data_IF_197470642947
#
_entry.id   IF_197470642947
#
_cell.length_a   1.000
_cell.length_b   1.000
_cell.length_c   1.000
_cell.angle_alpha   90.00
_cell.angle_beta   90.00
_cell.angle_gamma   90.00
#
_symmetry.space_group_name_H-M   'P 1'
#
loop_
_entity.id
_entity.type
_entity.pdbx_description
1 polymer ?
#
# COMPACT_ATOMS: atom_id res chain seq x y z
N UNK A 1 -23.10 -32.81 2.70
CA UNK A 1 -22.83 -31.30 1.96
C UNK A 1 -21.62 -31.59 1.36
N UNK A 2 -21.28 -31.14 0.67
CA UNK A 2 -20.28 -31.20 -0.27
C UNK A 2 -19.03 -30.26 0.12
N UNK A 3 -18.36 -31.09 0.81
CA UNK A 3 -16.81 -30.13 1.29
C UNK A 3 -16.30 -29.27 0.08
N UNK A 4 -16.47 -27.73 0.84
CA UNK A 4 -15.88 -27.09 -0.21
C UNK A 4 -14.07 -27.43 -0.14
N UNK A 5 -13.19 -27.45 -1.20
CA UNK A 5 -11.65 -27.11 -0.79
C UNK A 5 -11.22 -25.94 -1.32
N UNK A 6 -10.72 -25.59 -0.17
CA UNK A 6 -9.64 -23.72 -0.52
C UNK A 6 -8.09 -24.14 -1.30
N UNK A 7 -8.16 -23.80 -2.11
CA UNK A 7 -6.64 -23.41 -2.48
C UNK A 7 -6.48 -22.48 -1.66
N UNK A 8 -5.21 -22.35 -1.04
CA UNK A 8 -4.20 -21.75 -0.43
C UNK A 8 -3.08 -21.57 -0.65
N UNK A 9 -2.53 -20.29 -0.38
CA UNK A 9 -1.06 -20.51 -0.48
C UNK A 9 0.04 -19.70 1.12
N UNK A 10 0.56 -20.82 1.67
CA UNK A 10 1.45 -20.63 2.79
C UNK A 10 2.59 -20.19 2.69
N UNK A 11 3.29 -19.74 3.80
CA UNK A 11 4.95 -19.52 3.78
C UNK A 11 5.33 -20.67 3.77
N UNK A 12 6.14 -21.23 3.00
CA UNK A 12 6.92 -22.69 3.22
C UNK A 12 8.30 -22.12 3.73
N UNK A 13 9.02 -20.90 3.55
CA UNK A 13 10.50 -20.65 4.24
C UNK A 13 10.30 -19.45 4.18
N UNK A 14 11.84 -18.80 5.18
CA UNK A 14 11.71 -17.48 5.30
C UNK A 14 12.42 -17.36 4.25
N UNK A 15 12.02 -15.43 3.26
CA UNK A 15 13.65 -15.70 2.77
C UNK A 15 14.60 -14.69 3.44
N UNK A 16 15.70 -14.81 2.96
CA UNK A 16 16.91 -14.65 2.79
C UNK A 16 17.41 -13.42 1.85
N UNK A 17 16.61 -12.05 1.88
CA UNK A 17 16.95 -10.80 0.81
C UNK A 17 15.52 -10.61 0.34
N UNK A 18 15.65 -10.75 -1.48
CA UNK A 18 14.56 -10.99 -2.31
C UNK A 18 13.68 -12.32 -2.11
N UNK A 19 12.56 -12.54 -1.91
CA UNK A 19 11.67 -13.87 -1.67
C UNK A 19 11.69 -14.27 -3.33
N UNK A 20 11.84 -15.87 -3.25
CA UNK A 20 11.49 -16.67 -4.42
C UNK A 20 10.55 -17.46 -4.47
N UNK A 21 10.11 -17.78 -5.41
CA UNK A 21 8.73 -19.18 -5.24
C UNK A 21 8.96 -19.94 -4.42
N UNK A 22 10.22 -20.73 -4.22
CA UNK A 22 10.32 -21.47 -3.33
C UNK A 22 9.80 -21.23 -1.29
N UNK A 23 10.00 -19.98 -1.52
CA UNK A 23 9.16 -19.64 0.17
C UNK A 23 7.63 -19.47 0.12
N UNK A 24 6.84 -20.61 -0.95
CA UNK A 24 5.53 -20.15 -0.92
C UNK A 24 5.15 -21.55 -1.08
N UNK A 25 4.46 -21.83 -0.86
CA UNK A 25 3.82 -23.92 -0.88
C UNK A 25 1.83 -23.43 -1.22
N UNK A 26 1.42 -24.17 -2.52
CA UNK A 26 0.14 -23.98 -2.13
C UNK A 26 -0.63 -25.16 -2.14
N UNK A 27 -1.58 -25.33 -1.29
CA UNK A 27 -1.84 -26.58 -1.12
C UNK A 27 -3.63 -26.60 -1.02
N UNK A 28 -4.34 -27.33 -1.33
CA UNK A 28 -5.59 -27.55 -1.81
C UNK A 28 -6.17 -28.47 -0.64
N UNK A 29 -7.01 -28.14 0.35
CA UNK A 29 -7.21 -28.49 1.84
C UNK A 29 -9.47 -28.01 1.81
N UNK A 30 -9.74 -29.36 2.24
CA UNK A 30 -10.95 -29.48 2.73
C UNK A 30 -11.29 -28.36 3.60
N UNK A 31 -12.17 -27.51 3.15
CA UNK A 31 -12.85 -26.50 4.80
C UNK A 31 -13.28 -27.55 5.26
N UNK A 32 -13.52 -27.41 6.97
CA UNK A 32 -14.52 -27.78 8.03
C UNK A 32 -15.88 -26.89 7.46
N UNK A 33 -17.16 -27.53 8.23
CA UNK A 33 -17.80 -27.15 8.39
C UNK A 33 -18.08 -25.42 9.12
N UNK A 34 -18.81 -24.40 8.71
CA UNK A 34 -18.82 -23.58 9.19
C UNK A 34 -19.55 -23.74 10.59
N UNK A 35 -18.60 -22.91 11.67
CA UNK A 35 -18.93 -23.24 13.23
C UNK A 35 -20.42 -21.77 13.65
N UNK A 36 -19.94 -22.08 15.31
CA UNK A 36 -20.52 -21.28 15.86
C UNK A 36 -19.78 -19.44 15.77
N UNK A 37 -20.71 -18.65 15.36
CA UNK A 37 -20.09 -17.45 15.08
C UNK A 37 -19.18 -17.29 13.86
N UNK A 38 -19.05 -18.33 13.41
CA UNK A 38 -18.15 -18.18 12.10
C UNK A 38 -18.69 -17.83 10.62
N UNK A 39 -18.60 -17.17 9.59
CA UNK A 39 -18.61 -16.79 8.65
C UNK A 39 -17.82 -17.40 7.27
N UNK A 40 -18.55 -18.54 6.55
CA UNK A 40 -17.71 -18.27 4.97
C UNK A 40 -17.65 -17.56 4.44
N UNK A 41 -16.35 -17.44 3.49
CA UNK A 41 -16.46 -16.32 2.53
C UNK A 41 -15.69 -16.78 1.19
N UNK A 42 -16.39 -16.46 0.00
CA UNK A 42 -15.30 -16.89 -1.11
C UNK A 42 -14.90 -15.71 -1.30
N UNK A 43 -13.41 -15.70 -1.39
CA UNK A 43 -12.52 -14.42 -2.03
C UNK A 43 -12.49 -13.90 -3.60
N UNK A 44 -12.94 -13.08 -4.10
CA UNK A 44 -13.22 -12.93 -5.06
C UNK A 44 -12.05 -11.90 -5.91
N UNK A 45 -11.19 -11.41 -4.58
CA UNK A 45 -9.72 -10.42 -4.76
C UNK A 45 -8.73 -10.44 -3.81
N UNK A 46 -7.51 -10.44 -3.85
CA UNK A 46 -6.60 -10.67 -3.11
C UNK A 46 -5.84 -9.34 -3.60
N UNK A 47 -5.72 -8.42 -2.67
CA UNK A 47 -4.15 -7.55 -2.70
C UNK A 47 -2.99 -7.84 -2.32
N UNK A 48 -2.37 -7.30 -2.94
CA UNK A 48 -0.32 -7.67 -2.89
C UNK A 48 -0.16 -6.31 -2.70
N UNK A 49 0.61 -6.28 -1.23
CA UNK A 49 1.19 -4.87 -0.79
C UNK A 49 2.56 -5.04 -0.35
N UNK A 50 3.65 -4.01 -0.02
CA UNK A 50 4.73 -4.21 -0.12
C UNK A 50 5.11 -5.20 1.67
N UNK A 51 4.38 -4.50 2.45
CA UNK A 51 4.42 -4.46 3.97
C UNK A 51 4.37 -6.66 4.05
N UNK A 52 3.85 -7.03 2.94
CA UNK A 52 3.98 -8.60 3.27
C UNK A 52 5.26 -9.39 3.43
N UNK A 53 6.25 -8.73 2.72
CA UNK A 53 7.82 -8.94 2.94
C UNK A 53 8.25 -8.84 3.71
N UNK A 54 8.06 -7.52 5.03
CA UNK A 54 7.96 -8.07 6.31
C UNK A 54 7.64 -8.99 7.22
N UNK A 55 6.47 -9.21 6.73
CA UNK A 55 5.65 -10.43 7.23
C UNK A 55 6.62 -11.94 7.33
N UNK A 56 7.39 -11.96 6.12
CA UNK A 56 7.81 -13.29 5.98
C UNK A 56 9.19 -13.34 7.01
N UNK A 57 9.73 -12.47 7.50
CA UNK A 57 10.64 -12.28 8.46
C UNK A 57 10.59 -12.68 10.14
N UNK A 58 11.31 -12.40 10.71
CA UNK A 58 11.19 -13.35 12.14
C UNK A 58 11.88 -11.91 12.83
N UNK A 59 11.32 -11.23 13.86
CA UNK A 59 11.72 -10.68 15.10
C UNK A 59 10.48 -8.98 15.50
N UNK A 60 11.21 -8.28 15.87
CA UNK A 60 10.12 -7.37 16.34
C UNK A 60 9.42 -6.57 15.65
N UNK A 61 8.11 -6.31 15.10
CA UNK A 61 7.11 -5.46 14.03
C UNK A 61 6.23 -4.85 14.63
N UNK A 62 5.38 -3.87 14.23
CA UNK A 62 4.17 -3.95 14.51
C UNK A 62 3.24 -4.46 14.41
N UNK A 63 3.25 -5.68 14.03
CA UNK A 63 2.32 -7.06 14.20
C UNK A 63 3.31 -8.10 13.75
N UNK A 64 2.81 -9.23 14.18
CA UNK A 64 3.21 -10.56 14.21
C UNK A 64 3.77 -11.22 12.95
N UNK A 65 4.72 -12.17 12.76
CA UNK A 65 5.14 -12.40 11.21
C UNK A 65 4.05 -13.61 11.24
N UNK A 66 4.04 -13.81 9.81
CA UNK A 66 3.63 -14.93 9.49
C UNK A 66 4.05 -16.21 9.62
N UNK A 67 3.60 -17.15 10.66
CA UNK A 67 4.50 -18.82 10.93
C UNK A 67 4.91 -19.19 9.40
N UNK A 68 5.70 -20.17 9.66
CA UNK A 68 6.15 -21.09 8.55
C UNK A 68 4.88 -22.51 8.52
N UNK A 69 4.42 -22.50 6.93
CA UNK A 69 3.07 -23.36 6.92
C UNK A 69 1.82 -22.75 7.41
N UNK A 70 1.72 -21.41 7.91
CA UNK A 70 0.52 -20.68 7.88
C UNK A 70 0.22 -19.84 6.26
N UNK A 71 -1.38 -19.68 6.29
CA UNK A 71 -1.27 -18.96 5.19
C UNK A 71 -0.72 -17.87 5.13
N UNK A 72 -0.32 -16.79 4.28
CA UNK A 72 0.43 -15.86 4.23
C UNK A 72 -1.06 -14.68 3.86
N UNK A 73 -0.64 -13.60 4.70
CA UNK A 73 -1.40 -12.66 5.42
C UNK A 73 -2.09 -11.41 3.62
N UNK A 74 -2.80 -11.21 3.67
CA UNK A 74 -3.89 -10.31 2.82
C UNK A 74 -4.51 -9.54 2.81
N UNK A 75 -5.52 -8.83 2.64
CA UNK A 75 -6.83 -8.25 2.68
C UNK A 75 -7.47 -8.60 1.55
N UNK A 76 -8.36 -9.32 1.54
CA UNK A 76 -9.37 -9.66 0.20
C UNK A 76 -10.92 -9.04 0.81
N UNK A 77 -11.26 -9.02 -1.02
CA UNK A 77 -12.90 -8.56 -1.03
C UNK A 77 -13.20 -9.80 -1.64
N UNK A 78 -14.37 -10.68 -0.90
CA UNK A 78 -15.54 -11.19 -1.11
C UNK A 78 -16.75 -11.36 -0.60
N UNK A 79 -17.66 -12.83 -0.98
CA UNK A 79 -18.51 -12.86 -0.65
C UNK A 79 -19.00 -14.04 0.50
N UNK A 80 -19.86 -13.36 1.00
CA UNK A 80 -20.18 -14.36 2.16
C UNK A 80 -20.98 -15.67 1.76
N UNK A 81 -20.38 -16.85 1.65
CA UNK A 81 -21.35 -17.63 1.18
C UNK A 81 -22.05 -18.63 2.32
N UNK A 82 -21.56 -18.12 3.91
CA UNK A 82 -22.46 -19.45 4.83
C UNK A 82 -21.76 -18.09 6.23
N UNK A 83 -22.91 -18.05 6.90
CA UNK A 83 -22.94 -17.43 8.27
C UNK A 83 -23.59 -17.88 9.54
N UNK A 84 -23.11 -18.34 10.35
CA UNK A 84 -23.79 -18.28 12.01
C UNK A 84 -23.67 -16.91 12.65
N UNK A 85 -22.88 -15.89 12.34
CA UNK A 85 -22.63 -15.00 13.22
C UNK A 85 -23.61 -13.85 13.14
N UNK A 86 -24.27 -13.55 14.03
CA UNK A 86 -25.84 -12.21 13.46
C UNK A 86 -25.31 -11.28 12.48
N UNK A 87 -23.83 -10.63 12.71
CA UNK A 87 -23.44 -9.35 11.96
C UNK A 87 -23.47 -9.51 10.78
N UNK A 88 -23.38 -10.67 9.76
CA UNK A 88 -23.26 -11.35 8.36
C UNK A 88 -24.43 -11.81 7.76
N UNK A 89 -25.01 -12.32 6.93
CA UNK A 89 -25.49 -12.93 5.87
C UNK A 89 -24.86 -13.31 4.90
N UNK A 90 -25.50 -14.52 3.98
CA UNK A 90 -25.04 -14.41 2.70
C UNK A 90 -25.40 -13.36 1.50
N UNK A 91 -24.26 -13.64 0.63
CA UNK A 91 -24.28 -12.51 -0.27
C UNK A 91 -24.27 -10.96 0.17
N UNK A 92 -23.43 -11.01 1.37
CA UNK A 92 -23.02 -9.67 1.78
C UNK A 92 -21.83 -9.68 1.13
N UNK A 93 -21.35 -8.59 0.83
CA UNK A 93 -19.98 -8.34 -0.06
C UNK A 93 -19.04 -7.71 1.29
N UNK A 94 -17.54 -8.64 1.35
CA UNK A 94 -17.15 -7.46 2.74
C UNK A 94 -15.29 -7.24 2.14
N UNK A 95 -14.92 -6.43 2.66
CA UNK A 95 -13.33 -6.49 3.21
C UNK A 95 -13.29 -7.19 4.17
N UNK A 96 -12.14 -7.97 4.03
CA UNK A 96 -11.70 -9.01 5.39
C UNK A 96 -10.36 -9.03 5.45
N UNK A 97 -9.72 -9.79 5.93
CA UNK A 97 -8.32 -10.29 6.14
C UNK A 97 -8.15 -11.59 5.87
N UNK A 98 -8.22 -11.77 4.73
CA UNK A 98 -8.72 -12.92 4.19
C UNK A 98 -7.68 -14.49 3.89
N UNK A 99 -6.38 -13.43 3.83
CA UNK A 99 -5.30 -13.97 3.29
C UNK A 99 -5.51 -14.74 2.17
N UNK A 100 -4.07 -15.16 1.71
CA UNK A 100 -3.91 -15.83 0.24
C UNK A 100 -4.36 -17.64 0.13
N UNK A 101 -6.10 -17.04 -0.15
CA UNK A 101 -6.41 -18.26 -0.05
C UNK A 101 -7.97 -17.68 -0.93
N UNK A 102 -8.45 -18.65 -1.64
CA UNK A 102 -10.18 -18.74 -2.35
C UNK A 102 -11.04 -18.72 -1.34
N UNK A 103 -11.26 -19.24 0.07
CA UNK A 103 -12.09 -19.38 1.04
C UNK A 103 -11.38 -18.91 2.33
N UNK A 104 -12.01 -18.25 2.86
CA UNK A 104 -12.06 -17.70 4.54
C UNK A 104 -12.74 -18.17 5.11
N UNK A 105 -12.67 -19.06 5.96
CA UNK A 105 -13.44 -19.44 6.99
C UNK A 105 -12.92 -18.89 8.24
N UNK A 106 -14.03 -17.59 9.12
CA UNK A 106 -13.49 -16.96 10.40
C UNK A 106 -14.19 -16.63 11.23
N UNK A 107 -14.01 -16.11 12.31
CA UNK A 107 -14.83 -15.59 13.51
C UNK A 107 -14.40 -14.50 13.18
N UNK A 108 -15.13 -13.43 13.09
CA UNK A 108 -14.82 -11.91 13.11
C UNK A 108 -14.34 -11.33 15.03
N UNK A 109 -13.66 -10.76 14.60
CA UNK A 109 -13.24 -10.47 16.03
C UNK A 109 -13.44 -9.11 16.07
N UNK A 110 -13.56 -8.36 14.75
CA UNK A 110 -13.88 -6.84 14.89
C UNK A 110 -15.08 -6.29 14.03
N UNK A 111 -15.59 -5.74 13.70
CA UNK A 111 -16.85 -4.90 12.58
C UNK A 111 -15.99 -5.53 11.17
N UNK A 112 -16.08 -6.09 10.00
CA UNK A 112 -15.91 -6.13 8.76
C UNK A 112 -16.71 -5.07 7.82
N UNK A 113 -15.90 -4.34 6.67
CA UNK A 113 -16.50 -3.33 6.14
C UNK A 113 -17.37 -4.06 5.02
N UNK A 114 -18.45 -3.93 5.58
CA UNK A 114 -19.58 -4.02 4.39
C UNK A 114 -19.50 -3.35 3.13
N UNK A 115 -19.82 -3.33 1.86
CA UNK A 115 -19.57 -2.96 0.44
C UNK A 115 -20.99 -2.99 -0.36
N UNK A 116 -21.39 -2.09 -0.23
CA UNK A 116 -22.54 -1.71 -1.36
C UNK A 116 -22.73 -2.63 -2.43
N UNK A 117 -23.66 -3.41 -2.79
CA UNK A 117 -23.93 -4.30 -4.00
C UNK A 117 -24.09 -3.44 -5.01
N UNK A 118 -24.94 -2.35 -5.11
CA UNK A 118 -24.66 -1.45 -6.13
C UNK A 118 -24.21 -0.46 -6.18
N UNK A 119 -22.96 0.11 -6.30
CA UNK A 119 -22.06 0.85 -6.06
C UNK A 119 -21.56 1.05 -7.76
N UNK A 120 -21.43 1.90 -7.98
CA UNK A 120 -20.45 2.10 -9.36
C UNK A 120 -19.19 2.26 -8.84
N UNK A 121 -18.50 1.66 -8.02
CA UNK A 121 -16.53 1.63 -8.50
C UNK A 121 -16.66 -0.17 -8.09
N UNK A 122 -15.55 -1.01 -9.31
CA UNK A 122 -15.42 -1.62 -8.72
C UNK A 122 -15.05 -2.47 -7.33
N UNK A 123 -15.08 -3.59 -7.00
CA UNK A 123 -14.88 -4.23 -5.76
C UNK A 123 -13.45 -4.15 -5.66
N UNK A 124 -12.46 -4.83 -6.21
CA UNK A 124 -11.21 -4.09 -6.20
C UNK A 124 -10.91 -3.04 -5.98
N UNK A 125 -11.48 -1.92 -5.58
CA UNK A 125 -11.03 -0.57 -5.65
C UNK A 125 -10.65 -0.29 -3.78
N UNK A 126 -11.93 -1.22 -3.30
CA UNK A 126 -11.46 -1.49 -1.95
C UNK A 126 -10.67 -1.93 -1.16
N UNK A 127 -9.58 -2.73 -2.05
CA UNK A 127 -8.11 -3.06 -1.83
C UNK A 127 -7.28 -2.04 -2.05
N UNK A 128 -7.83 -1.10 -2.47
CA UNK A 128 -6.87 0.05 -3.47
C UNK A 128 -7.10 1.49 -2.56
N UNK A 129 -7.04 2.28 -3.68
CA UNK A 129 -8.00 3.67 -3.65
C UNK A 129 -8.61 4.14 -2.95
N UNK A 130 -10.21 3.03 -2.84
CA UNK A 130 -11.01 3.06 -1.65
C UNK A 130 -10.75 1.96 -0.36
N UNK A 131 -9.43 1.88 -0.73
CA UNK A 131 -8.68 0.52 1.11
C UNK A 131 -8.15 1.31 1.65
N UNK A 132 -7.05 0.31 2.35
CA UNK A 132 -6.04 0.75 2.82
C UNK A 132 -4.70 1.48 2.53
N UNK A 133 -4.42 1.01 1.24
CA UNK A 133 -3.57 2.35 0.55
C UNK A 133 -4.15 3.93 0.77
N UNK A 134 -5.28 3.78 0.04
CA UNK A 134 -6.17 5.33 0.29
C UNK A 134 -6.11 5.99 1.21
N UNK A 135 -6.79 4.92 2.33
CA UNK A 135 -6.48 5.78 3.57
C UNK A 135 -5.10 5.83 4.31
N UNK A 136 -4.04 4.96 4.05
CA UNK A 136 -2.88 5.69 4.56
C UNK A 136 -2.12 6.96 3.70
N UNK A 137 -2.21 6.48 2.81
CA UNK A 137 -2.44 8.24 1.75
C UNK A 137 -3.07 9.39 2.63
N UNK A 138 -4.51 9.36 2.51
CA UNK A 138 -5.31 10.23 3.23
C UNK A 138 -4.80 10.93 4.85
N UNK A 139 -4.34 9.37 5.47
CA UNK A 139 -4.42 9.68 6.78
C UNK A 139 -3.03 10.43 7.72
N UNK A 140 -1.77 9.98 6.52
CA UNK A 140 -0.58 10.42 6.74
C UNK A 140 -0.30 11.96 6.06
N UNK A 141 -1.04 12.53 4.85
CA UNK A 141 -1.33 13.44 4.96
C UNK A 141 -1.14 14.59 5.23
N UNK A 142 -3.00 14.11 5.86
CA UNK A 142 -4.00 14.78 6.88
C UNK A 142 -2.86 15.12 8.51
N UNK A 143 -2.79 14.22 9.06
CA UNK A 143 -2.34 14.18 10.35
C UNK A 143 -0.66 14.51 10.45
N UNK A 144 0.01 13.82 9.57
CA UNK A 144 1.46 14.22 9.58
C UNK A 144 2.19 15.39 8.45
N UNK A 145 1.49 15.39 7.26
CA UNK A 145 1.88 16.46 6.38
C UNK A 145 1.27 17.64 6.43
N UNK A 146 0.03 17.90 6.68
CA UNK A 146 -0.70 18.92 7.58
C UNK A 146 -0.51 20.19 6.15
N UNK A 147 -0.63 19.62 5.07
CA UNK A 147 -0.80 20.08 3.76
C UNK A 147 -1.05 21.72 4.10
N UNK A 148 -0.61 23.16 3.39
CA UNK A 148 -1.48 24.00 3.10
C UNK A 148 -1.22 24.65 1.46
N UNK A 149 -1.96 25.42 1.17
CA UNK A 149 -2.12 25.95 -0.29
C UNK A 149 -0.53 27.13 -0.47
N UNK A 150 -0.01 26.43 -1.31
CA UNK A 150 1.07 27.00 -2.25
C UNK A 150 2.71 26.05 -1.67
N UNK A 151 2.10 25.25 -0.46
CA UNK A 151 3.37 24.65 -0.18
C UNK A 151 4.09 23.29 -1.54
N UNK A 152 5.18 23.31 -1.30
CA UNK A 152 5.65 22.32 -2.48
C UNK A 152 5.66 20.73 -1.83
N UNK A 153 4.99 19.80 -2.06
CA UNK A 153 5.12 18.44 -1.59
C UNK A 153 6.05 17.66 -3.24
N UNK A 154 6.57 16.69 -2.08
CA UNK A 154 7.71 15.64 -3.12
C UNK A 154 6.26 14.22 -2.51
N UNK A 155 6.54 13.21 -3.92
CA UNK A 155 5.80 11.91 -3.65
C UNK A 155 6.63 10.87 -3.74
N UNK A 156 6.83 10.29 -3.44
CA UNK A 156 8.40 8.92 -4.14
C UNK A 156 7.05 7.78 -4.31
N UNK A 157 7.52 6.78 -5.21
CA UNK A 157 6.69 5.95 -5.64
C UNK A 157 5.27 6.48 -6.16
N UNK A 158 5.49 7.37 -6.67
CA UNK A 158 3.81 8.01 -6.96
C UNK A 158 2.96 7.69 -7.96
N UNK A 159 3.31 6.31 -8.80
CA UNK A 159 2.48 5.52 -9.77
C UNK A 159 1.98 4.32 -8.77
N UNK A 160 2.24 4.11 -7.40
CA UNK A 160 1.74 3.62 -6.57
C UNK A 160 0.11 3.57 -6.19
N UNK A 161 -0.70 2.66 -5.43
CA UNK A 161 -1.55 3.06 -5.00
C UNK A 161 -1.70 4.23 -4.09
N UNK A 162 -0.61 4.09 -2.85
CA UNK A 162 -0.11 5.14 -2.08
C UNK A 162 0.29 6.64 -2.90
N UNK A 163 1.35 6.84 -3.13
CA UNK A 163 1.53 7.51 -3.82
C UNK A 163 0.93 8.19 -4.93
N UNK A 164 0.25 7.67 -5.82
CA UNK A 164 -1.12 8.65 -6.61
C UNK A 164 -1.83 9.22 -5.47
N UNK A 165 -2.74 8.77 -4.82
CA UNK A 165 -3.77 8.89 -3.85
C UNK A 165 -3.25 10.31 -3.62
N UNK A 166 -1.82 10.75 -2.61
CA UNK A 166 -1.39 11.55 -1.83
C UNK A 166 -1.54 12.44 -2.64
N UNK A 167 -0.68 12.62 -4.21
CA UNK A 167 -0.30 13.26 -5.33
C UNK A 167 -1.99 14.20 -5.62
N UNK A 168 -2.72 13.41 -5.86
CA UNK A 168 -4.15 14.02 -6.09
C UNK A 168 -4.67 14.70 -4.98
N UNK A 169 -4.57 14.49 -3.78
CA UNK A 169 -5.38 14.86 -2.59
C UNK A 169 -4.60 15.82 -2.74
N UNK A 170 -3.02 16.05 -2.68
CA UNK A 170 -2.21 17.22 -2.53
C UNK A 170 -2.69 18.49 -3.61
N UNK A 171 -2.79 18.30 -4.96
CA UNK A 171 -2.82 18.69 -5.30
C UNK A 171 -4.75 19.82 -5.35
N UNK A 172 -5.51 18.50 -4.69
CA UNK A 172 -7.27 18.83 -4.71
C UNK A 172 -7.10 20.47 -3.20
N UNK A 173 -5.90 19.97 -2.62
CA UNK A 173 -5.69 21.08 -1.46
C UNK A 173 -4.90 22.49 -1.92
N UNK A 174 -4.30 22.58 -3.38
CA UNK A 174 -3.39 23.30 -4.04
C UNK A 174 -1.83 23.56 -3.45
N UNK A 175 -1.70 22.63 -3.55
CA UNK A 175 0.15 22.38 -3.22
C UNK A 175 0.64 22.15 -4.72
N UNK A 176 1.80 22.75 -4.92
CA UNK A 176 2.51 22.11 -5.69
C UNK A 176 3.18 20.83 -5.72
N UNK A 177 3.18 19.51 -6.63
CA UNK A 177 3.39 18.33 -6.45
C UNK A 177 4.40 18.12 -7.18
N UNK A 178 5.53 17.45 -6.74
CA UNK A 178 6.81 16.66 -7.48
C UNK A 178 6.60 15.87 -7.02
N UNK A 179 6.08 14.20 -8.36
CA UNK A 179 6.11 13.07 -8.64
C UNK A 179 7.11 12.40 -8.95
N UNK A 180 7.80 11.41 -8.16
CA UNK A 180 8.42 10.40 -8.27
C UNK A 180 7.99 9.09 -8.86
N UNK A 181 8.59 8.59 -9.93
CA UNK A 181 8.53 7.27 -9.94
C UNK A 181 9.44 6.44 -11.11
N UNK A 182 9.56 5.40 -11.04
CA UNK A 182 10.93 4.47 -12.27
C UNK A 182 9.99 4.42 -13.43
N UNK A 183 10.79 5.13 -14.79
CA UNK A 183 10.41 4.88 -16.08
C UNK A 183 9.37 5.36 -16.73
N UNK A 184 9.61 5.88 -17.71
CA UNK A 184 8.62 6.82 -18.52
C UNK A 184 7.61 6.81 -19.08
N UNK A 185 6.84 5.26 -18.98
CA UNK A 185 5.28 5.39 -18.73
C UNK A 185 4.72 5.42 -17.64
N UNK A 186 5.42 5.48 -16.60
CA UNK A 186 4.83 5.68 -15.34
C UNK A 186 4.67 7.39 -15.19
N UNK A 187 6.01 8.32 -15.43
CA UNK A 187 6.31 9.32 -15.62
C UNK A 187 5.45 9.88 -16.38
N UNK A 188 5.06 9.12 -17.84
CA UNK A 188 3.71 10.01 -18.58
C UNK A 188 2.63 9.81 -17.70
N UNK A 189 2.47 8.67 -16.90
CA UNK A 189 0.92 8.81 -15.89
C UNK A 189 0.35 9.66 -15.61
N UNK A 190 1.89 9.70 -14.41
CA UNK A 190 1.81 11.20 -13.63
C UNK A 190 1.26 12.36 -14.46
N UNK A 191 1.47 12.78 -15.18
CA UNK A 191 2.02 14.27 -16.15
C UNK A 191 0.67 13.91 -16.65
N UNK A 192 0.30 12.88 -17.60
CA UNK A 192 -1.16 13.34 -18.66
C UNK A 192 -2.28 12.68 -17.70
N UNK A 193 -2.21 11.80 -16.89
CA UNK A 193 -3.65 11.48 -16.26
C UNK A 193 -3.64 11.93 -14.94
N UNK A 194 -2.70 11.90 -13.81
CA UNK A 194 -2.96 12.46 -12.96
C UNK A 194 -2.58 13.76 -12.46
N UNK A 195 -2.15 14.74 -13.72
CA UNK A 195 -1.84 16.20 -13.73
C UNK A 195 -1.30 16.45 -12.75
N UNK A 196 0.29 16.18 -12.42
CA UNK A 196 1.22 17.09 -11.12
C UNK A 196 1.49 17.86 -12.13
N UNK A 197 2.67 18.79 -11.34
CA UNK A 197 3.10 19.77 -11.70
C UNK A 197 4.29 19.43 -12.79
N UNK A 198 4.82 18.42 -12.15
CA UNK A 198 6.20 17.69 -12.10
C UNK A 198 6.21 16.43 -12.37
N UNK A 199 6.62 15.41 -13.11
CA UNK A 199 6.96 14.18 -12.64
C UNK A 199 8.31 13.67 -13.53
N UNK A 200 8.72 13.19 -12.41
CA UNK A 200 10.82 12.90 -12.92
C UNK A 200 10.97 11.37 -12.34
N UNK A 201 11.87 10.63 -13.52
CA UNK A 201 12.52 8.98 -13.77
C UNK A 201 13.03 8.98 -12.18
N UNK A 202 13.45 8.51 -11.35
CA UNK A 202 14.57 8.31 -10.26
C UNK A 202 15.73 7.09 -11.01
N UNK A 203 15.16 7.11 -12.06
CA UNK A 203 15.71 6.29 -12.78
C UNK A 203 17.18 6.55 -13.85
N UNK A 204 16.92 8.34 -14.41
CA UNK A 204 17.37 9.27 -14.67
C UNK A 204 19.07 9.57 -13.84
N UNK A 205 20.05 9.26 -14.33
CA UNK A 205 21.41 9.45 -13.91
C UNK A 205 21.41 10.99 -13.39
N UNK A 206 20.99 12.07 -13.86
CA UNK A 206 21.22 13.41 -13.52
C UNK A 206 19.69 13.53 -12.60
N UNK A 207 18.85 12.40 -12.44
CA UNK A 207 17.40 13.07 -10.74
C UNK A 207 17.82 13.75 -10.05
N UNK A 208 19.24 14.21 -9.42
CA UNK A 208 18.88 14.41 -8.36
C UNK A 208 18.94 16.07 -8.72
N UNK A 209 19.56 16.55 -9.76
CA UNK A 209 19.58 17.82 -10.50
C UNK A 209 18.10 18.00 -10.47
N UNK A 210 17.47 17.44 -11.92
CA UNK A 210 15.82 17.24 -12.50
C UNK A 210 15.31 17.63 -10.94
N UNK A 211 15.12 16.97 -9.71
CA UNK A 211 15.12 17.22 -8.59
C UNK A 211 15.07 18.82 -7.90
N UNK A 212 16.56 18.97 -8.31
CA UNK A 212 16.55 20.65 -7.59
C UNK A 212 16.20 21.42 -8.60
N UNK A 213 15.71 21.50 -9.44
CA UNK A 213 15.40 22.29 -10.75
C UNK A 213 13.75 22.10 -10.51
N UNK A 214 13.40 21.16 -10.14
CA UNK A 214 11.74 20.90 -9.98
C UNK A 214 11.08 21.47 -8.77
N UNK A 215 11.81 21.56 -7.57
CA UNK A 215 11.92 22.40 -6.01
C UNK A 215 12.61 23.54 -6.38
N UNK A 216 12.08 24.64 -6.88
CA UNK A 216 13.28 26.00 -6.47
C UNK A 216 13.14 26.53 -5.50
N UNK A 217 11.86 26.19 -4.46
CA UNK A 217 11.48 27.33 -3.39
C UNK A 217 11.77 26.00 -2.59
N UNK A 218 12.56 24.47 -2.44
CA UNK A 218 12.23 23.89 -1.32
C UNK A 218 11.44 22.73 -0.95
N UNK A 219 11.35 22.49 -0.37
CA UNK A 219 10.53 20.80 -0.51
C UNK A 219 9.52 21.22 1.01
N UNK A 220 8.39 21.46 1.37
CA UNK A 220 7.72 21.57 2.51
C UNK A 220 7.28 20.22 2.98
N UNK A 221 6.49 19.32 2.50
CA UNK A 221 6.52 17.90 2.25
C UNK A 221 7.07 16.59 1.89
N UNK A 222 8.06 16.02 2.40
CA UNK A 222 8.12 15.08 1.47
C UNK A 222 7.07 13.63 1.95
N UNK A 223 6.24 13.09 1.30
CA UNK A 223 5.68 12.15 1.52
C UNK A 223 6.75 10.85 1.39
N UNK A 224 7.13 9.96 2.46
CA UNK A 224 8.06 9.15 2.00
C UNK A 224 7.77 7.78 1.75
N UNK A 225 7.61 7.16 0.95
CA UNK A 225 7.37 5.35 0.76
C UNK A 225 8.71 4.56 0.56
N UNK A 226 9.78 4.89 -0.03
CA UNK A 226 10.94 4.42 -0.77
C UNK A 226 12.21 4.24 0.11
N UNK A 227 12.66 5.43 0.52
CA UNK A 227 14.25 5.37 1.01
C UNK A 227 15.14 5.43 -0.07
N UNK A 228 16.19 5.14 0.55
CA UNK A 228 17.59 5.15 -0.88
C UNK A 228 17.96 6.19 -1.44
N UNK A 229 17.89 5.95 -2.48
CA UNK A 229 19.17 7.11 -3.20
C UNK A 229 17.64 8.03 -3.74
N UNK A 230 16.62 7.95 -3.56
CA UNK A 230 15.64 8.96 -3.67
C UNK A 230 15.30 10.03 -1.96
N UNK A 231 15.65 9.27 -1.36
CA UNK A 231 15.70 9.70 0.13
C UNK A 231 16.80 10.97 0.04
N UNK A 232 17.75 10.73 -0.30
CA UNK A 232 19.65 11.02 -0.16
C UNK A 232 19.71 12.34 -1.00
N UNK A 233 18.76 12.21 -1.93
CA UNK A 233 18.51 13.68 -3.30
C UNK A 233 17.49 14.72 -2.66
N UNK A 234 16.13 14.45 -1.50
CA UNK A 234 15.17 14.88 -1.39
C UNK A 234 15.75 15.69 -0.06
N UNK A 235 16.83 15.13 0.94
CA UNK A 235 16.98 15.62 2.01
C UNK A 235 17.78 16.74 2.13
N UNK A 236 19.01 17.20 1.18
CA UNK A 236 19.35 18.47 1.15
C UNK A 236 18.16 19.53 0.78
N UNK A 237 17.11 19.21 0.19
CA UNK A 237 16.41 20.35 -0.49
C UNK A 237 15.00 20.51 0.67
N UNK A 238 14.65 20.03 1.77
CA UNK A 238 13.70 20.04 2.61
C UNK A 238 14.08 21.62 3.18
N UNK A 239 12.95 22.11 3.36
CA UNK A 239 13.40 23.20 3.86
C UNK A 239 12.81 23.52 5.30
N UNK A 240 13.25 24.38 5.69
CA UNK A 240 12.41 24.70 7.45
C UNK A 240 11.16 24.22 7.88
N UNK A 241 11.17 23.30 8.96
CA UNK A 241 9.75 23.03 9.48
C UNK A 241 9.16 22.09 8.27
N UNK A 242 9.97 20.76 7.44
CA UNK A 242 9.40 20.38 6.41
C UNK A 242 8.67 19.22 7.17
N UNK A 243 7.86 18.29 6.76
CA UNK A 243 7.44 17.45 7.25
C UNK A 243 7.26 16.14 6.45
N UNK A 244 8.10 15.28 7.08
CA UNK A 244 8.28 13.74 6.43
C UNK A 244 7.35 12.51 7.07
N UNK A 245 6.14 12.70 6.68
CA UNK A 245 5.04 11.23 6.81
C UNK A 245 5.65 9.88 6.08
N UNK A 246 6.56 8.94 7.04
CA UNK A 246 7.23 7.80 6.86
C UNK A 246 6.18 6.75 7.04
N UNK A 247 5.75 6.45 5.50
CA UNK A 247 4.57 5.39 5.06
C UNK A 247 5.42 4.00 5.15
N UNK A 248 7.06 4.25 4.23
CA UNK A 248 7.50 2.72 4.09
C UNK A 248 8.51 3.31 3.31
N UNK A 249 9.69 2.28 3.37
CA UNK A 249 11.10 2.28 3.23
C UNK A 249 11.48 1.05 2.00
N UNK A 250 10.68 1.00 0.73
CA UNK A 250 10.36 -0.41 -0.02
C UNK A 250 11.85 -0.72 -0.37
N UNK A 251 12.59 0.34 -0.90
CA UNK A 251 14.24 -0.08 -1.10
C UNK A 251 14.99 -0.76 0.02
N UNK A 252 14.50 -0.75 1.27
CA UNK A 252 15.17 -1.50 2.25
C UNK A 252 14.66 -3.02 2.65
N UNK A 253 13.14 -3.82 2.07
CA UNK A 253 12.54 -4.31 2.71
C UNK A 253 13.62 -5.55 2.23
N UNK A 254 13.91 -5.63 1.01
CA UNK A 254 14.63 -7.35 1.00
C UNK A 254 15.85 -7.12 1.85
N UNK A 255 16.60 -5.89 2.42
CA UNK A 255 17.74 -5.88 2.94
C UNK A 255 17.78 -6.15 4.74
N UNK A 256 17.02 -6.35 5.08
CA UNK A 256 17.02 -6.70 6.60
C UNK A 256 17.86 -7.72 7.12
N UNK A 257 18.08 -7.21 8.34
CA UNK A 257 19.30 -8.05 9.16
C UNK A 257 20.54 -7.76 8.04
N UNK A 258 20.83 -7.21 7.00
CA UNK A 258 22.00 -6.97 5.97
C UNK A 258 22.95 -5.30 6.47
N UNK A 259 23.74 -5.56 6.42
CA UNK A 259 24.28 -4.00 6.45
C UNK A 259 24.27 -3.20 4.72
N UNK A 260 23.20 -2.17 4.85
CA UNK A 260 23.04 -1.56 3.74
C UNK A 260 24.35 -0.96 3.19
N UNK A 261 24.77 -1.12 1.74
CA UNK A 261 25.92 -0.36 1.02
C UNK A 261 26.17 0.83 1.88
N UNK A 262 26.94 1.62 1.15
CA UNK A 262 27.31 3.06 1.13
C UNK A 262 27.58 3.88 2.53
N UNK A 263 27.92 4.96 2.96
CA UNK A 263 28.18 5.38 3.92
C UNK A 263 27.38 5.47 5.25
N UNK A 264 26.98 5.49 6.24
CA UNK A 264 26.44 5.82 7.30
C UNK A 264 25.74 7.51 7.21
N UNK A 265 24.65 7.28 6.86
CA UNK A 265 23.93 8.86 6.31
C UNK A 265 22.86 9.43 7.80
N UNK A 266 23.17 8.27 9.25
CA UNK A 266 22.26 9.32 10.35
C UNK A 266 23.09 10.47 10.78
N UNK A 267 24.39 10.58 10.65
CA UNK A 267 24.69 11.97 11.41
C UNK A 267 24.25 12.77 10.31
N UNK A 268 24.14 13.02 8.80
CA UNK A 268 24.18 13.60 8.28
C UNK A 268 22.44 14.27 8.37
N UNK A 269 21.47 13.06 8.63
CA UNK A 269 19.95 13.42 8.27
C UNK A 269 19.72 14.08 9.91
N UNK A 270 20.45 13.16 10.88
CA UNK A 270 20.32 13.99 12.56
C UNK A 270 20.48 15.18 12.35
N UNK A 271 21.63 15.97 11.55
CA UNK A 271 22.17 17.39 11.71
C UNK A 271 21.35 18.11 10.97
N UNK A 272 20.64 17.49 9.74
CA UNK A 272 19.48 18.19 9.01
C UNK A 272 18.20 18.34 10.00
N UNK A 273 17.50 17.10 10.43
CA UNK A 273 16.61 17.24 11.55
C UNK A 273 16.26 18.44 12.77
N UNK A 274 17.78 18.19 13.05
CA UNK A 274 18.10 19.06 14.36
C UNK A 274 17.96 20.98 13.43
N UNK A 275 19.06 20.87 11.93
CA UNK A 275 18.95 22.60 11.99
C UNK A 275 17.71 23.18 11.34
N UNK A 276 16.97 22.08 10.87
CA UNK A 276 15.44 22.42 9.61
C UNK A 276 14.51 22.43 10.74
N UNK A 277 14.51 22.04 12.17
CA UNK A 277 13.36 21.41 13.17
C UNK A 277 12.47 20.69 12.41
N UNK A 278 13.20 19.67 11.59
CA UNK A 278 12.02 18.67 10.50
C UNK A 278 11.08 17.86 11.38
N UNK A 279 10.12 17.61 11.12
CA UNK A 279 9.19 16.89 11.90
C UNK A 279 9.35 15.50 10.71
N UNK A 280 9.61 14.54 11.44
CA UNK A 280 9.73 12.91 11.13
C UNK A 280 8.69 12.13 11.45
N UNK A 281 7.88 11.78 11.06
CA UNK A 281 7.12 10.70 11.99
C UNK A 281 6.57 9.39 11.21
N UNK A 282 7.17 8.48 11.38
CA UNK A 282 6.42 6.83 11.19
C UNK A 282 4.94 6.39 11.43
N UNK A 283 4.32 5.72 10.91
CA UNK A 283 3.00 5.74 11.24
C UNK A 283 2.35 4.32 10.34
N UNK A 284 1.37 3.77 11.23
CA UNK A 284 0.50 2.98 10.38
C UNK A 284 -0.61 3.39 10.32
N UNK A 285 -1.49 3.03 9.48
CA UNK A 285 -3.21 3.39 8.87
C UNK A 285 -3.94 3.51 10.02
N UNK A 286 -3.53 2.31 11.22
CA UNK A 286 -4.81 1.78 12.43
C UNK A 286 -4.60 3.00 13.29
N UNK A 287 -3.24 3.97 13.34
CA UNK A 287 -3.20 4.99 14.38
C UNK A 287 -4.28 5.85 13.92
N UNK A 288 -5.08 6.18 12.98
CA UNK A 288 -5.82 7.49 12.93
C UNK A 288 -7.49 6.69 12.20
N UNK A 289 -7.43 5.33 12.32
CA UNK A 289 -8.59 4.63 12.61
C UNK A 289 -10.03 5.70 12.44
N UNK A 290 -9.99 6.78 13.20
CA UNK A 290 -10.93 7.84 13.54
C UNK A 290 -11.13 8.54 12.59
N UNK A 291 -10.14 8.63 11.40
CA UNK A 291 -10.40 9.53 10.26
C UNK A 291 -11.37 8.76 9.11
N UNK A 292 -11.49 7.49 9.04
CA UNK A 292 -11.71 6.29 8.25
C UNK A 292 -12.88 6.62 7.61
N UNK A 293 -14.27 7.44 8.29
CA UNK A 293 -15.77 7.82 8.04
C UNK A 293 -15.33 8.60 7.24
N UNK A 294 -14.39 9.74 7.70
CA UNK A 294 -14.52 10.73 6.39
C UNK A 294 -13.79 10.81 5.20
N UNK A 295 -13.08 9.76 5.52
CA UNK A 295 -12.14 9.01 4.32
C UNK A 295 -12.91 8.47 3.01
N UNK A 296 -13.43 7.82 4.19
CA UNK A 296 -14.94 6.58 3.15
C UNK A 296 -15.72 7.16 2.23
N UNK A 297 -16.29 8.45 3.24
CA UNK A 297 -17.20 9.75 2.73
C UNK A 297 -16.36 10.44 1.41
N UNK A 298 -15.93 11.02 1.64
CA UNK A 298 -14.70 12.32 0.61
C UNK A 298 -14.59 11.21 -0.46
N UNK A 299 -13.62 9.89 -0.22
CA UNK A 299 -13.16 9.51 -1.59
C UNK A 299 -13.94 9.17 -2.46
N UNK A 300 -14.99 8.51 -1.83
CA UNK A 300 -15.76 7.78 -2.11
C UNK A 300 -16.90 9.11 -3.34
N UNK A 301 -16.88 10.09 -2.64
CA UNK A 301 -17.38 11.33 -3.50
C UNK A 301 -16.52 11.83 -4.36
N UNK A 302 -14.87 12.01 -4.61
CA UNK A 302 -14.68 12.46 -5.49
C UNK A 302 -13.76 11.01 -6.41
N UNK A 303 -13.93 9.45 -6.06
CA UNK A 303 -14.23 8.57 -6.94
C UNK A 303 -15.12 8.53 -8.07
N UNK A 304 -16.53 9.02 -7.36
CA UNK A 304 -17.79 8.91 -8.55
C UNK A 304 -17.60 10.24 -8.93
N UNK A 305 -16.97 10.87 -8.81
CA UNK A 305 -17.11 12.70 -9.57
C UNK A 305 -15.95 12.91 -10.47
N UNK A 306 -14.63 11.42 -10.60
CA UNK A 306 -13.71 11.51 -11.72
C UNK A 306 -12.12 12.70 -10.96
N UNK A 307 -12.57 12.99 -9.46
CA UNK A 307 -11.86 13.95 -9.09
C UNK A 307 -10.24 13.40 -8.76
N UNK A 308 -10.26 11.87 -8.55
CA UNK A 308 -9.55 10.47 -8.18
C UNK A 308 -9.51 10.39 -9.24
N UNK A 309 -8.16 9.48 -10.04
CA UNK A 309 -8.16 8.35 -11.04
C UNK A 309 -6.85 7.85 -10.33
N UNK A 310 -7.09 6.38 -10.70
CA UNK A 310 -6.24 5.71 -10.38
C UNK A 310 -6.18 3.99 -11.33
N UNK A 311 -5.26 3.23 -10.86
CA UNK A 311 -4.51 2.40 -11.59
C UNK A 311 -4.68 1.03 -11.00
N UNK A 312 -4.95 -0.17 -11.74
CA UNK A 312 -4.29 -1.34 -11.02
C UNK A 312 -4.15 -2.11 -12.10
N UNK A 313 -2.89 -2.83 -10.85
CA UNK A 313 -2.19 -4.04 -12.12
C UNK A 313 -3.17 -5.81 -11.88
N UNK A 314 -3.81 -6.50 -12.36
CA UNK A 314 -4.59 -7.22 -12.18
C UNK A 314 -4.09 -8.27 -12.52
N UNK A 315 -3.47 -9.71 -11.53
CA UNK A 315 -3.01 -10.74 -11.97
C UNK A 315 -4.65 -11.53 -11.85
N UNK A 316 -4.54 -12.76 -12.66
CA UNK A 316 -5.30 -13.78 -12.76
C UNK A 316 -4.89 -15.30 -11.76
N UNK A 317 -5.79 -15.40 -10.55
CA UNK A 317 -6.03 -16.73 -10.21
C UNK A 317 -4.69 -16.56 -8.73
N UNK A 318 -4.59 -17.41 -8.29
CA UNK A 318 -4.08 -17.27 -7.06
C UNK A 318 -2.75 -17.73 -7.00
N UNK A 319 -2.54 -18.56 -7.79
CA UNK A 319 -1.37 -18.79 -8.46
C UNK A 319 0.37 -17.94 -8.30
N UNK A 320 -0.86 -16.75 -8.84
CA UNK A 320 0.10 -15.76 -9.54
C UNK A 320 0.61 -15.14 -8.27
N UNK A 321 -0.12 -15.32 -7.01
CA UNK A 321 0.13 -14.25 -6.03
C UNK A 321 1.73 -14.44 -5.75
N UNK A 322 2.60 -15.16 -5.69
CA UNK A 322 3.64 -15.29 -5.03
C UNK A 322 4.40 -14.21 -6.25
N UNK A 323 4.61 -14.64 -7.83
CA UNK A 323 5.56 -13.48 -8.42
C UNK A 323 4.79 -12.23 -8.69
N UNK A 324 3.71 -11.82 -8.25
CA UNK A 324 2.96 -11.18 -8.50
C UNK A 324 3.45 -10.42 -7.22
N UNK A 325 3.77 -10.69 -5.74
CA UNK A 325 4.93 -9.91 -4.50
C UNK A 325 6.13 -9.58 -5.10
N UNK A 326 6.68 -10.94 -6.15
CA UNK A 326 8.29 -10.40 -5.87
C UNK A 326 8.28 -9.22 -7.38
N UNK A 327 7.44 -9.44 -8.05
CA UNK A 327 7.68 -8.40 -9.11
C UNK A 327 6.94 -7.08 -8.51
N UNK A 328 6.35 -6.74 -7.46
CA UNK A 328 5.82 -5.55 -6.60
C UNK A 328 7.07 -5.02 -6.02
N UNK A 329 7.75 -6.34 -5.08
CA UNK A 329 8.99 -5.52 -4.38
C UNK A 329 10.00 -4.79 -5.65
N UNK A 330 9.89 -5.44 -6.89
CA UNK A 330 11.20 -4.92 -7.80
C UNK A 330 10.59 -3.50 -8.16
N UNK A 331 9.38 -3.28 -8.30
CA UNK A 331 8.66 -2.09 -8.69
C UNK A 331 8.44 -2.05 -10.22
N UNK A 332 7.95 -3.51 -10.36
CA UNK A 332 7.43 -3.66 -11.88
C UNK A 332 6.17 -3.75 -11.93
N UNK A 333 5.03 -3.71 -11.21
CA UNK A 333 3.90 -3.39 -11.02
C UNK A 333 3.70 -1.62 -11.58
N UNK A 334 2.62 -1.43 -12.39
CA UNK A 334 1.85 -0.34 -12.72
C UNK A 334 0.82 0.37 -12.03
N UNK A 335 0.50 0.88 -10.79
CA UNK A 335 -0.72 0.76 -9.96
C UNK A 335 -0.50 0.09 -8.46
N UNK A 336 -1.81 -0.25 -8.22
CA UNK A 336 -2.18 -1.33 -7.42
C UNK A 336 -2.35 -2.74 -7.66
N UNK A 337 -1.35 -3.57 -7.43
CA UNK A 337 -1.45 -4.98 -7.28
C UNK A 337 -2.72 -5.52 -7.06
N UNK A 338 -3.47 -6.59 -7.46
CA UNK A 338 -4.40 -7.15 -7.28
C UNK A 338 -4.48 -8.49 -7.94
N UNK A 339 -5.28 -9.16 -7.45
CA UNK A 339 -5.50 -10.94 -7.96
C UNK A 339 -6.88 -10.78 -7.82
N UNK A 340 -6.98 -11.37 -8.94
CA UNK A 340 -8.66 -11.57 -8.97
C UNK A 340 -8.52 -13.30 -9.02
N UNK A 341 -9.65 -13.55 -8.20
CA UNK A 341 -9.65 -15.30 -7.90
C UNK A 341 -10.93 -15.74 -8.39
N UNK A 342 -10.49 -15.84 -9.45
CA UNK A 342 -11.76 -16.39 -9.96
C UNK A 342 -11.88 -18.23 -9.45
#
# INVERSE_FOLDING_TARGET
>A
MTSITNRRIVLASRPHGEPSADNFRIEDVALPPTGHDQILVRNSFLSLDPYMRGRMDEGPSYAAPVEIDAVMEGGTVGEVLESHHAGYQPGDLLVLPGGWQSHSLLTPTAPLRKLPKDDALPLSTALGVYGMPGFTAYAGLHEIGKPQAGETLVVAAASGPVGATVAQLARLQGLRVVAIAGGEEKVRYLREVLRVDVALDHRADDFAEQLRAATPDGIDIYFENVGGKVFDAVLPQLNDFARIPVCGVIATYNSRGQALPGPDRLPEFMGQVLRKRLTVRGFIQHDFIRLMPAFLREMGQWLRDGQIQYREHVLHGLDSAPQGLISLLRGENFGKAVVALD
#
